data_IF_325452480179
#
_entry.id   IF_325452480179
#
_cell.length_a   1.000
_cell.length_b   1.000
_cell.length_c   1.000
_cell.angle_alpha   90.00
_cell.angle_beta   90.00
_cell.angle_gamma   90.00
#
_symmetry.space_group_name_H-M   'P 1'
#
loop_
_entity.id
_entity.type
_entity.pdbx_description
1 polymer ?
#
# COMPACT_ATOMS: atom_id res chain seq x y z
N UNK A 1 -0.08 13.05 -1.29
CA UNK A 1 0.77 11.76 -0.83
C UNK A 1 2.37 12.70 -0.44
N UNK A 2 2.39 12.86 0.92
CA UNK A 2 4.16 13.35 1.65
C UNK A 2 4.54 12.42 1.04
N UNK A 3 6.25 12.55 0.41
CA UNK A 3 6.97 11.78 -0.21
C UNK A 3 7.62 10.72 0.87
N UNK A 4 7.07 9.81 0.93
CA UNK A 4 7.25 8.59 1.58
C UNK A 4 9.25 8.29 0.98
N UNK A 5 9.82 8.08 2.34
CA UNK A 5 11.14 8.12 2.56
C UNK A 5 11.66 7.14 2.92
N UNK A 6 12.37 6.40 2.97
CA UNK A 6 13.24 5.20 3.94
C UNK A 6 14.77 5.68 3.65
N UNK A 7 15.20 5.94 4.88
CA UNK A 7 16.43 6.55 5.19
C UNK A 7 16.65 5.99 6.75
N UNK A 8 17.71 5.27 6.57
CA UNK A 8 18.27 4.07 7.94
C UNK A 8 19.11 5.54 8.65
N UNK A 9 19.70 5.95 8.39
CA UNK A 9 21.02 6.81 9.46
C UNK A 9 19.57 8.18 9.76
N UNK A 10 18.29 8.82 9.06
CA UNK A 10 17.45 9.44 9.97
C UNK A 10 16.50 8.89 10.47
N UNK A 11 15.88 7.90 9.97
CA UNK A 11 15.31 7.25 11.17
C UNK A 11 13.64 8.14 10.98
N UNK A 12 13.42 8.47 10.10
CA UNK A 12 12.30 9.97 10.24
C UNK A 12 10.86 9.39 10.35
N UNK A 13 10.58 7.81 10.65
CA UNK A 13 9.74 7.41 11.22
C UNK A 13 9.42 6.54 12.63
N UNK A 14 10.94 6.91 12.97
CA UNK A 14 11.08 6.47 14.27
C UNK A 14 9.70 6.95 15.22
N UNK A 15 9.08 6.21 16.21
CA UNK A 15 8.01 6.65 16.84
C UNK A 15 8.07 7.66 17.95
N UNK A 16 9.42 8.34 18.78
CA UNK A 16 9.61 9.06 19.23
C UNK A 16 9.30 10.69 18.02
N UNK A 17 9.75 10.87 17.22
CA UNK A 17 10.07 11.48 16.23
C UNK A 17 8.67 12.32 15.58
N UNK A 18 7.32 11.30 15.76
CA UNK A 18 6.26 11.25 15.36
C UNK A 18 5.06 11.81 15.71
N UNK A 19 4.66 12.96 15.18
CA UNK A 19 3.89 13.99 16.29
C UNK A 19 2.58 13.29 15.65
N UNK A 20 1.62 13.52 16.56
CA UNK A 20 0.15 13.04 16.95
C UNK A 20 -0.50 14.03 15.82
N UNK A 21 -1.33 13.59 14.75
CA UNK A 21 -1.90 14.64 13.80
C UNK A 21 -2.76 15.16 14.70
N UNK A 22 -3.65 16.25 14.13
CA UNK A 22 -4.76 16.97 14.40
C UNK A 22 -6.15 16.02 13.95
N UNK A 23 -7.23 16.08 14.89
CA UNK A 23 -8.46 15.48 15.05
C UNK A 23 -9.24 15.75 13.84
N UNK A 24 -9.66 14.56 13.01
CA UNK A 24 -10.48 14.62 11.96
C UNK A 24 -11.95 14.52 12.60
N UNK A 25 -12.92 14.38 11.92
CA UNK A 25 -14.36 13.86 11.71
C UNK A 25 -14.76 12.46 11.89
N UNK A 26 -15.37 11.52 12.24
CA UNK A 26 -15.45 10.00 11.64
C UNK A 26 -15.83 9.96 10.70
N UNK A 27 -16.76 11.20 9.49
CA UNK A 27 -16.89 10.62 8.06
C UNK A 27 -16.14 10.79 7.59
N UNK A 28 -14.51 11.94 7.83
CA UNK A 28 -13.70 12.10 6.81
C UNK A 28 -12.90 10.35 6.48
N UNK A 29 -12.75 9.65 7.79
CA UNK A 29 -12.56 8.26 7.59
C UNK A 29 -13.22 7.57 7.33
N UNK A 30 -14.31 7.77 7.21
CA UNK A 30 -15.37 6.82 6.45
C UNK A 30 -15.71 7.25 4.93
N UNK A 31 -14.94 8.39 4.73
CA UNK A 31 -14.58 8.61 3.30
C UNK A 31 -14.36 8.18 2.43
N UNK A 32 -13.04 6.98 3.13
CA UNK A 32 -11.88 6.42 2.12
C UNK A 32 -12.49 5.24 2.31
N UNK A 33 -12.42 4.52 0.84
CA UNK A 33 -12.73 3.40 0.45
C UNK A 33 -11.95 2.74 0.97
N UNK A 34 -11.50 1.95 2.11
CA UNK A 34 -10.72 0.70 2.70
C UNK A 34 -11.13 -0.73 2.16
N UNK A 35 -10.18 -1.41 1.28
CA UNK A 35 -10.35 -2.98 0.97
C UNK A 35 -9.47 -3.96 1.24
N UNK A 36 -9.84 -5.08 1.61
CA UNK A 36 -8.98 -6.06 1.43
C UNK A 36 -8.93 -6.71 -0.02
N UNK A 37 -7.82 -7.15 -0.63
CA UNK A 37 -7.31 -7.92 -1.52
C UNK A 37 -6.26 -8.62 -1.78
N UNK A 38 -6.22 -9.46 -2.73
CA UNK A 38 -5.10 -10.60 -2.62
C UNK A 38 -3.97 -10.17 -3.64
N UNK A 39 -2.83 -10.14 -3.43
CA UNK A 39 -2.10 -9.80 -4.48
C UNK A 39 -1.73 -10.97 -5.80
N UNK A 40 -2.20 -11.00 -6.69
CA UNK A 40 -2.37 -12.09 -7.69
C UNK A 40 -1.12 -11.94 -8.87
N UNK A 41 -0.25 -11.07 -8.74
CA UNK A 41 0.71 -10.67 -9.55
C UNK A 41 1.83 -9.50 -9.07
N UNK A 42 3.13 -9.41 -9.10
CA UNK A 42 3.84 -8.69 -9.03
C UNK A 42 5.41 -8.71 -10.33
N UNK A 43 5.90 -7.57 -10.51
CA UNK A 43 6.26 -7.21 -11.59
C UNK A 43 7.90 -6.50 -10.98
N UNK A 44 9.01 -6.46 -11.19
CA UNK A 44 10.00 -5.37 -11.45
C UNK A 44 9.50 -3.93 -11.70
N UNK A 45 9.85 -2.49 -11.45
CA UNK A 45 9.63 -1.74 -11.89
C UNK A 45 11.03 -0.95 -11.94
N UNK A 46 11.87 -1.50 -12.54
CA UNK A 46 13.51 -0.65 -12.20
C UNK A 46 13.40 0.53 -12.77
N UNK A 47 12.69 1.29 -13.68
CA UNK A 47 12.43 2.36 -13.68
C UNK A 47 12.14 3.58 -12.61
N UNK A 48 11.56 2.87 -11.31
CA UNK A 48 11.09 3.97 -10.30
C UNK A 48 12.94 4.32 -9.44
N UNK A 49 13.20 5.14 -9.70
CA UNK A 49 14.63 5.77 -8.68
C UNK A 49 14.88 5.27 -7.25
N UNK A 50 13.21 4.83 -6.69
CA UNK A 50 13.69 3.96 -5.21
C UNK A 50 12.57 2.34 -5.55
N UNK A 51 13.60 1.59 -5.22
CA UNK A 51 13.18 -0.05 -5.91
C UNK A 51 11.41 0.21 -5.12
N UNK A 52 10.92 -0.65 -6.11
CA UNK A 52 9.46 -0.99 -6.39
C UNK A 52 8.81 -1.96 -7.05
N UNK A 53 7.62 -2.51 -6.78
CA UNK A 53 7.40 -3.44 -7.53
C UNK A 53 5.77 -2.87 -7.80
N UNK A 54 5.86 -3.19 -9.18
CA UNK A 54 3.95 -2.95 -9.76
C UNK A 54 3.27 -4.36 -9.02
N UNK A 55 2.04 -4.26 -8.88
CA UNK A 55 1.91 -4.91 -8.07
C UNK A 55 0.36 -5.00 -8.53
N UNK A 56 -0.28 -6.55 -9.02
CA UNK A 56 -1.71 -6.17 -9.27
C UNK A 56 -2.66 -7.16 -7.93
N UNK A 57 -3.71 -6.61 -7.35
CA UNK A 57 -4.63 -7.06 -6.62
C UNK A 57 -6.23 -7.22 -6.93
N UNK A 58 -6.43 -8.56 -6.62
CA UNK A 58 -7.65 -8.75 -7.34
C UNK A 58 -8.30 -8.67 -5.45
N UNK A 59 -9.45 -7.48 -6.02
CA UNK A 59 -10.59 -6.94 -5.24
C UNK A 59 -11.74 -7.58 -4.64
N UNK A 60 -12.19 -8.30 -5.64
CA UNK A 60 -13.27 -9.61 -5.53
C UNK A 60 -14.21 -8.84 -6.63
N UNK A 61 -15.48 -9.12 -6.82
CA UNK A 61 -16.22 -8.92 -7.71
C UNK A 61 -16.59 -7.78 -8.40
N UNK A 62 -16.81 -7.04 -7.43
CA UNK A 62 -17.19 -5.78 -7.59
C UNK A 62 -16.11 -4.61 -7.93
N UNK A 63 -14.56 -4.63 -7.40
CA UNK A 63 -14.02 -3.91 -7.83
C UNK A 63 -13.31 -3.72 -8.98
N UNK A 64 -12.57 -5.60 -9.16
CA UNK A 64 -12.04 -6.09 -9.65
C UNK A 64 -10.76 -6.26 -9.51
N UNK A 65 -9.94 -6.38 -10.62
CA UNK A 65 -8.63 -5.74 -10.25
C UNK A 65 -7.82 -4.19 -10.56
N UNK A 66 -7.08 -4.13 -10.24
CA UNK A 66 -6.15 -2.50 -10.03
C UNK A 66 -4.84 -2.93 -9.82
N UNK A 67 -4.17 -2.08 -10.29
CA UNK A 67 -2.64 -1.78 -10.39
C UNK A 67 -2.36 -0.42 -9.18
N UNK A 68 -0.57 -1.36 -8.59
CA UNK A 68 0.25 0.43 -8.07
C UNK A 68 1.70 -0.30 -7.73
N UNK A 69 2.11 0.66 -7.91
CA UNK A 69 3.61 0.78 -7.30
C UNK A 69 4.11 0.61 -5.91
N UNK A 70 4.44 -0.05 -5.32
CA UNK A 70 4.51 0.00 -3.80
C UNK A 70 6.47 -0.65 -3.66
N UNK A 71 6.62 0.60 -3.07
CA UNK A 71 8.48 -0.03 -2.28
C UNK A 71 8.20 -0.45 -1.05
N UNK A 72 8.36 -2.33 -1.39
CA UNK A 72 8.13 -3.19 -0.64
C UNK A 72 8.96 -4.47 -1.04
N UNK A 73 10.29 -3.75 -1.81
CA UNK A 73 10.89 -4.60 -1.84
C UNK A 73 11.98 -5.29 -1.14
N UNK A 74 12.02 -5.10 -0.01
CA UNK A 74 11.83 -5.52 1.44
C UNK A 74 11.35 -7.23 1.35
N UNK A 75 10.15 -7.82 0.60
CA UNK A 75 9.54 -9.08 0.32
C UNK A 75 10.23 -9.29 -1.12
N UNK A 76 10.14 -10.90 -0.94
CA UNK A 76 10.77 -11.40 -2.32
C UNK A 76 9.30 -11.47 -3.12
N UNK A 77 9.09 -11.54 -4.18
CA UNK A 77 7.81 -11.52 -5.48
C UNK A 77 7.05 -12.88 -5.10
N UNK A 78 7.79 -13.78 -4.79
CA UNK A 78 7.04 -15.09 -3.99
C UNK A 78 6.23 -15.12 -2.96
N UNK A 79 6.70 -14.13 -1.87
CA UNK A 79 6.01 -13.86 -0.79
C UNK A 79 5.27 -13.28 -0.66
N UNK A 80 4.51 -12.33 -1.96
CA UNK A 80 3.91 -11.47 -1.98
C UNK A 80 2.58 -11.75 -3.15
N UNK A 81 2.86 -12.88 -3.83
CA UNK A 81 1.98 -13.47 -5.00
C UNK A 81 0.95 -14.16 -4.02
N UNK A 82 -0.34 -14.23 -3.74
CA UNK A 82 -1.30 -15.14 -2.91
C UNK A 82 -1.68 -14.31 -1.61
N UNK A 83 -0.80 -13.10 -1.31
CA UNK A 83 -0.59 -12.47 -0.10
C UNK A 83 -2.17 -11.62 -0.21
N UNK A 84 -3.01 -11.99 0.97
CA UNK A 84 -4.02 -10.70 1.61
C UNK A 84 -3.46 -9.50 2.06
N UNK A 85 -3.97 -8.70 1.19
CA UNK A 85 -3.83 -7.23 1.76
C UNK A 85 -4.34 -6.28 2.12
N UNK A 86 -4.62 -4.97 2.95
CA UNK A 86 -5.62 -3.64 2.68
C UNK A 86 -4.70 -2.57 2.19
N UNK A 87 -5.92 -2.26 1.39
CA UNK A 87 -5.71 -0.81 0.47
C UNK A 87 -6.70 0.38 0.52
N UNK A 88 -6.11 1.26 0.25
CA UNK A 88 -7.47 2.67 0.11
C UNK A 88 -7.73 2.74 -1.30
N UNK A 89 -8.71 2.78 -1.68
CA UNK A 89 -8.81 2.37 -3.52
C UNK A 89 -9.68 3.88 -3.64
N UNK A 90 -9.73 4.75 -3.24
CA UNK A 90 -10.34 5.97 -3.87
C UNK A 90 -9.64 6.83 -3.61
N UNK A 91 -7.96 7.21 -3.49
CA UNK A 91 -7.42 8.11 -2.94
C UNK A 91 -7.26 8.86 -4.79
N UNK A 92 -7.62 8.43 -6.17
CA UNK A 92 -7.23 9.28 -7.51
C UNK A 92 -6.30 8.10 -7.93
N UNK A 93 -6.20 8.36 -9.16
CA UNK A 93 -5.32 7.86 -9.93
C UNK A 93 -3.87 8.24 -10.34
N UNK A 94 -2.78 7.89 -10.24
CA UNK A 94 -1.58 8.44 -10.01
C UNK A 94 -1.00 7.85 -11.07
N UNK A 95 -0.60 8.75 -12.07
CA UNK A 95 0.48 8.36 -13.42
C UNK A 95 2.07 8.58 -12.88
N UNK A 96 2.38 7.28 -12.96
CA UNK A 96 3.92 7.08 -12.61
C UNK A 96 5.33 7.20 -14.21
N UNK A 97 6.15 6.92 -14.05
CA UNK A 97 7.21 6.93 -15.32
C UNK A 97 6.69 5.62 -16.22
N UNK A 98 6.86 6.12 -17.22
CA UNK A 98 6.32 4.90 -18.33
C UNK A 98 5.20 4.70 -18.57
N UNK A 99 4.28 5.63 -18.08
CA UNK A 99 2.81 5.85 -18.16
C UNK A 99 1.92 4.63 -17.52
N UNK A 100 2.90 4.03 -16.25
CA UNK A 100 2.06 3.14 -15.81
C UNK A 100 1.41 4.08 -14.74
N UNK A 101 0.04 3.37 -14.13
CA UNK A 101 -0.90 4.07 -13.58
C UNK A 101 -1.04 3.42 -12.46
N UNK A 102 -1.21 4.07 -11.01
CA UNK A 102 -1.31 3.31 -9.96
C UNK A 102 -2.56 4.02 -8.79
N UNK A 103 -3.25 2.97 -9.17
CA UNK A 103 -4.87 3.19 -8.72
C UNK A 103 -4.99 3.36 -7.15
N UNK A 104 -4.49 2.82 -6.55
CA UNK A 104 -4.88 2.42 -4.97
C UNK A 104 -3.39 2.50 -4.59
N UNK A 105 -3.45 2.61 -2.88
CA UNK A 105 -2.14 2.61 -2.11
C UNK A 105 -2.54 1.51 -1.17
N UNK A 106 -1.59 0.65 -1.48
CA UNK A 106 -1.28 -0.88 -0.08
C UNK A 106 -0.90 -0.16 1.43
N UNK A 107 -1.74 -0.37 1.95
CA UNK A 107 -1.28 -0.15 3.80
C UNK A 107 -0.37 -1.15 4.28
N UNK A 108 0.41 -0.18 5.12
CA UNK A 108 1.41 -1.21 5.77
C UNK A 108 2.20 -0.23 7.34
N UNK A 109 2.78 -0.69 7.80
CA UNK A 109 3.18 0.14 9.61
C UNK A 109 4.87 0.38 8.85
N UNK A 110 5.13 1.70 8.99
CA UNK A 110 6.91 1.94 8.51
C UNK A 110 7.38 1.70 9.85
N UNK A 111 8.64 0.68 9.51
CA UNK A 111 9.60 0.81 10.43
C UNK A 111 10.49 2.17 10.69
N UNK A 112 11.23 2.08 11.51
CA UNK A 112 11.65 3.55 12.08
C UNK A 112 12.46 4.34 10.94
N UNK A 113 13.22 3.14 9.50
CA UNK A 113 13.93 3.59 8.88
C UNK A 113 12.81 4.13 7.83
N UNK A 114 11.81 4.12 7.67
CA UNK A 114 10.41 3.97 6.23
C UNK A 114 10.51 2.35 5.69
N UNK A 115 11.14 1.63 6.37
CA UNK A 115 10.86 0.32 5.62
C UNK A 115 9.20 -0.21 5.99
N UNK A 116 9.07 -0.63 4.31
CA UNK A 116 7.34 -0.88 5.12
C UNK A 116 6.82 -2.32 5.18
N UNK A 117 5.91 -2.66 6.17
CA UNK A 117 5.49 -3.58 6.86
C UNK A 117 3.94 -3.64 6.39
N UNK A 118 3.88 -4.57 5.30
CA UNK A 118 2.55 -4.84 5.21
C UNK A 118 1.49 -5.24 6.47
N UNK A 119 0.33 -4.56 6.58
CA UNK A 119 -0.59 -5.08 7.29
C UNK A 119 -1.03 -6.77 7.22
N UNK A 120 -1.33 -7.14 8.14
CA UNK A 120 -1.80 -8.80 8.06
C UNK A 120 -3.08 -8.94 8.11
N UNK A 121 -3.58 -9.95 7.37
CA UNK A 121 -4.83 -10.19 7.92
C UNK A 121 -5.26 -11.33 8.27
N UNK A 122 -6.28 -11.78 9.36
CA UNK A 122 -6.08 -12.68 9.66
C UNK A 122 -7.26 -14.06 8.27
N UNK A 123 -6.57 -15.21 8.20
CA UNK A 123 -6.81 -16.29 7.17
C UNK A 123 -8.36 -16.59 7.19
N UNK A 124 -8.91 -16.47 6.15
CA UNK A 124 -10.36 -16.68 5.95
C UNK A 124 -10.85 -14.88 5.50
N UNK A 125 -10.29 -14.02 5.52
CA UNK A 125 -10.59 -12.78 5.21
C UNK A 125 -10.65 -12.92 3.27
N UNK A 126 -11.86 -12.35 2.86
CA UNK A 126 -12.05 -12.01 1.51
C UNK A 126 -12.12 -11.10 0.77
N UNK A 127 -11.52 -11.43 -0.54
CA UNK A 127 -11.02 -10.57 -1.37
C UNK A 127 -12.30 -9.53 -1.77
N UNK A 128 -12.17 -8.01 -1.63
CA UNK A 128 -13.26 -7.12 -1.38
C UNK A 128 -14.30 -6.44 0.07
N UNK A 129 -13.89 -7.58 1.12
CA UNK A 129 -14.25 -7.00 2.34
C UNK A 129 -13.53 -5.12 2.67
N UNK A 130 -14.72 -4.95 3.41
CA UNK A 130 -14.33 -3.56 3.73
C UNK A 130 -13.39 -3.57 4.91
N UNK A 131 -12.30 -2.32 5.12
CA UNK A 131 -12.05 -1.91 5.95
C UNK A 131 -12.46 -0.43 7.09
N UNK A 132 -12.52 -0.98 7.90
CA UNK A 132 -13.29 0.00 9.23
C UNK A 132 -12.87 0.25 10.18
#
# INVERSE_FOLDING_TARGET
MGQHEIDSETEPYHPSKMERKEYIGIGEFFSVDMRTGIIDEVQEFPEMRKPSYKIRVDFGPVIGKLWSSAQITNYTRGQLIGRMVAAAINLGDKTLPTGFVSQFLVLGALDPDGTVRLLELPEGTLPGSAVA
#
